data_IF_920431551922
#
_entry.id   IF_920431551922
#
_cell.length_a   1.000
_cell.length_b   1.000
_cell.length_c   1.000
_cell.angle_alpha   90.00
_cell.angle_beta   90.00
_cell.angle_gamma   90.00
#
_symmetry.space_group_name_H-M   'P 1'
#
loop_
_entity.id
_entity.type
_entity.pdbx_description
1 polymer ?
#
# COMPACT_ATOMS: atom_id res chain seq x y z
N UNK A 1 -20.95 -13.77 -2.37
CA UNK A 1 -19.75 -13.50 -1.09
C UNK A 1 -20.71 -13.93 0.54
N UNK A 2 -19.74 -15.24 0.85
CA UNK A 2 -19.91 -15.11 2.19
C UNK A 2 -19.52 -14.34 3.23
N UNK A 3 -20.33 -13.67 3.93
CA UNK A 3 -19.45 -12.84 4.79
C UNK A 3 -19.46 -13.59 6.18
N UNK A 4 -20.09 -14.51 6.73
CA UNK A 4 -20.22 -15.72 7.54
C UNK A 4 -18.83 -16.01 7.32
N UNK A 5 -18.57 -16.82 6.46
CA UNK A 5 -17.40 -17.41 5.50
C UNK A 5 -16.14 -16.45 6.52
N UNK A 6 -16.10 -15.16 5.60
CA UNK A 6 -14.72 -14.24 6.44
C UNK A 6 -14.74 -13.93 7.46
N UNK A 7 -15.83 -14.18 8.70
CA UNK A 7 -15.83 -13.68 10.04
C UNK A 7 -14.79 -15.15 10.98
N UNK A 8 -15.12 -16.34 9.74
CA UNK A 8 -14.36 -17.42 10.74
C UNK A 8 -13.10 -17.32 10.13
N UNK A 9 -12.58 -16.77 9.38
CA UNK A 9 -11.27 -16.56 8.35
C UNK A 9 -10.69 -15.26 8.97
N UNK A 10 -11.45 -14.30 9.65
CA UNK A 10 -11.26 -12.94 9.83
C UNK A 10 -11.28 -11.83 8.68
N UNK A 11 -11.19 -10.87 8.43
CA UNK A 11 -11.46 -9.91 7.35
C UNK A 11 -10.34 -9.52 6.56
N UNK A 12 -10.66 -9.72 5.79
CA UNK A 12 -9.29 -9.03 4.25
C UNK A 12 -9.44 -7.87 4.25
N UNK A 13 -8.57 -6.95 4.44
CA UNK A 13 -8.06 -6.24 3.61
C UNK A 13 -7.64 -5.40 2.75
N UNK A 14 -8.17 -4.82 1.51
CA UNK A 14 -7.89 -4.77 0.00
C UNK A 14 -7.72 -3.65 0.31
N UNK A 15 -6.25 -3.38 -0.96
CA UNK A 15 -6.15 -1.71 -0.83
C UNK A 15 -5.54 -1.61 -2.42
N UNK A 16 -5.93 -0.75 -3.50
CA UNK A 16 -5.63 -0.66 -4.71
C UNK A 16 -4.45 0.68 -4.60
N UNK A 17 -3.11 0.38 -5.48
CA UNK A 17 -2.44 1.52 -5.81
C UNK A 17 -2.01 1.20 -7.44
N UNK A 18 -1.94 2.40 -7.69
CA UNK A 18 -1.86 2.71 -9.37
C UNK A 18 0.04 2.87 -9.54
N UNK A 19 0.64 2.33 -10.51
CA UNK A 19 1.95 2.34 -10.70
C UNK A 19 1.95 2.34 -11.92
N UNK A 20 3.12 3.07 -12.35
CA UNK A 20 3.16 3.51 -13.56
C UNK A 20 4.23 2.38 -14.17
N UNK A 21 3.76 1.82 -15.70
CA UNK A 21 4.47 0.88 -16.73
C UNK A 21 5.87 0.42 -16.74
N UNK A 22 6.75 1.51 -16.48
CA UNK A 22 8.08 1.53 -15.66
C UNK A 22 8.71 0.86 -14.87
N UNK A 23 8.08 0.69 -13.72
CA UNK A 23 8.39 -0.20 -12.86
C UNK A 23 7.98 -1.48 -12.72
N UNK A 24 9.02 -2.58 -12.71
CA UNK A 24 8.66 -3.67 -12.86
C UNK A 24 7.57 -4.40 -11.70
N UNK A 25 6.91 -5.33 -12.03
CA UNK A 25 5.47 -5.84 -11.31
C UNK A 25 6.27 -6.38 -10.33
N UNK A 26 7.33 -7.39 -10.69
CA UNK A 26 8.06 -7.92 -8.91
C UNK A 26 8.21 -6.99 -8.03
N UNK A 27 8.57 -5.89 -8.62
CA UNK A 27 9.00 -4.87 -7.57
C UNK A 27 8.50 -4.19 -6.51
N UNK A 28 6.98 -4.07 -7.55
CA UNK A 28 5.94 -3.37 -6.86
C UNK A 28 5.33 -4.14 -5.94
N UNK A 29 5.02 -5.78 -6.68
CA UNK A 29 4.61 -7.03 -5.66
C UNK A 29 5.48 -6.74 -3.92
N UNK A 30 7.01 -6.80 -4.56
CA UNK A 30 7.72 -7.26 -3.11
C UNK A 30 7.99 -5.74 -2.22
N UNK A 31 7.50 -4.69 -2.96
CA UNK A 31 7.06 -3.76 -1.90
C UNK A 31 5.70 -3.28 -1.24
N UNK A 32 4.38 -3.91 -1.88
CA UNK A 32 3.60 -4.18 -1.57
C UNK A 32 3.58 -5.53 0.26
N UNK A 33 3.94 -6.10 -0.32
CA UNK A 33 4.41 -7.22 0.81
C UNK A 33 5.36 -6.81 1.87
N UNK A 34 6.28 -5.95 1.75
CA UNK A 34 6.83 -5.22 2.67
C UNK A 34 6.16 -4.35 3.51
N UNK A 35 5.10 -3.36 2.84
CA UNK A 35 4.51 -2.81 3.74
C UNK A 35 3.83 -3.36 4.57
N UNK A 36 3.37 -4.34 3.92
CA UNK A 36 1.84 -5.56 4.72
C UNK A 36 2.85 -5.65 5.89
N UNK A 37 4.15 -6.21 5.51
CA UNK A 37 5.01 -7.50 6.53
C UNK A 37 5.38 -6.00 8.21
N UNK A 38 5.43 -4.70 8.05
CA UNK A 38 5.61 -3.58 8.51
C UNK A 38 4.39 -3.46 9.35
N UNK A 39 3.02 -3.78 8.96
CA UNK A 39 1.59 -3.17 9.32
C UNK A 39 1.27 -4.33 10.43
N UNK A 40 1.87 -3.90 11.35
CA UNK A 40 1.05 -4.90 13.11
C UNK A 40 -0.01 -4.99 12.93
N UNK A 41 -0.43 -6.19 13.65
CA UNK A 41 -1.77 -6.53 13.92
C UNK A 41 -2.54 -7.04 12.80
N UNK A 42 -1.90 -7.54 10.97
CA UNK A 42 -2.39 -8.29 10.37
C UNK A 42 -2.27 -9.50 10.48
N UNK A 43 -2.64 -10.91 9.79
CA UNK A 43 -3.22 -11.86 10.24
C UNK A 43 -2.25 -12.62 9.01
N UNK A 44 -1.35 -13.80 9.14
CA UNK A 44 -0.87 -14.70 8.20
C UNK A 44 -1.61 -15.91 7.56
N UNK A 45 -3.27 -16.07 7.62
CA UNK A 45 -3.83 -17.11 7.09
C UNK A 45 -4.88 -16.28 6.50
N UNK A 46 -5.01 -16.20 4.94
CA UNK A 46 -3.64 -16.52 4.05
C UNK A 46 -2.59 -15.51 4.40
N UNK A 47 -1.31 -15.60 4.10
CA UNK A 47 -1.09 -14.55 3.95
C UNK A 47 -1.04 -13.40 2.75
N UNK A 48 -0.76 -12.32 3.32
CA UNK A 48 -0.88 -11.43 2.59
C UNK A 48 -0.35 -11.91 1.31
N UNK A 49 -1.03 -11.13 0.02
CA UNK A 49 -0.59 -11.80 -1.43
C UNK A 49 -1.39 -10.15 -2.13
N UNK A 50 -0.86 -9.96 -3.41
CA UNK A 50 -0.60 -8.96 -4.48
C UNK A 50 -1.50 -9.66 -5.45
N UNK A 51 -2.50 -9.54 -6.40
CA UNK A 51 -3.05 -9.14 -7.74
C UNK A 51 -2.55 -7.58 -8.56
N UNK A 52 -2.46 -8.30 -9.41
CA UNK A 52 -2.92 -7.03 -11.02
C UNK A 52 -4.07 -7.66 -11.62
N UNK A 53 -4.53 -5.83 -10.88
CA UNK A 53 -6.48 -6.00 -10.90
C UNK A 53 -6.52 -5.62 -12.35
N UNK A 54 -5.50 -4.73 -13.25
CA UNK A 54 -6.04 -4.44 -14.70
C UNK A 54 -4.96 -3.60 -14.81
N UNK A 55 -4.84 -3.44 -16.03
CA UNK A 55 -4.12 -3.11 -17.05
C UNK A 55 -4.68 -1.36 -17.57
N UNK A 56 -4.44 -0.48 -17.66
CA UNK A 56 -4.80 1.15 -17.28
C UNK A 56 -4.11 1.47 -18.23
N UNK A 57 -4.29 2.66 -19.06
CA UNK A 57 -3.72 3.64 -20.13
C UNK A 57 -2.79 4.07 -19.32
N UNK A 58 -3.00 4.43 -18.25
CA UNK A 58 -1.37 5.57 -17.54
C UNK A 58 -0.59 4.46 -16.35
N UNK A 59 -1.15 3.39 -15.92
CA UNK A 59 -0.57 2.64 -14.88
C UNK A 59 -1.62 1.23 -14.33
N UNK A 60 -0.58 0.58 -13.98
CA UNK A 60 -0.62 -0.95 -13.91
C UNK A 60 -1.42 -0.74 -12.31
N UNK A 61 -2.77 -1.38 -12.13
CA UNK A 61 -3.28 -1.41 -11.13
C UNK A 61 -3.12 -2.57 -10.15
N UNK A 62 -2.41 -2.23 -8.80
CA UNK A 62 -2.32 -3.86 -7.81
C UNK A 62 -3.09 -4.18 -6.98
N UNK A 63 -3.61 -4.60 -6.64
CA UNK A 63 -4.48 -4.97 -5.34
C UNK A 63 -3.80 -5.90 -4.03
N UNK A 64 -3.08 -5.07 -3.12
CA UNK A 64 -2.64 -5.55 -2.00
C UNK A 64 -4.01 -6.32 -0.70
N UNK A 65 -4.08 -7.89 -0.54
CA UNK A 65 -4.23 -8.19 0.14
C UNK A 65 -3.88 -8.62 1.26
N UNK A 66 -4.75 -8.60 2.32
CA UNK A 66 -3.99 -8.61 3.96
C UNK A 66 -4.87 -9.22 4.82
N UNK A 67 -4.64 -10.04 4.96
CA UNK A 67 -5.63 -10.71 6.40
C UNK A 67 -5.76 -9.48 7.78
N UNK A 68 -6.79 -9.25 7.90
CA UNK A 68 -7.25 -7.99 8.93
C UNK A 68 -6.88 -9.06 10.35
N UNK A 69 -7.21 -8.00 11.61
CA UNK A 69 -7.46 -8.77 12.72
C UNK A 69 -9.04 -8.33 13.41
N UNK A 70 -8.67 -7.69 14.15
CA UNK A 70 -10.17 -7.22 15.18
C UNK A 70 -11.30 -6.24 13.91
N UNK A 71 -12.65 -6.58 13.51
CA UNK A 71 -13.40 -5.41 13.20
C UNK A 71 -13.44 -4.16 13.63
N UNK A 72 -13.35 -4.07 14.92
CA UNK A 72 -13.41 -2.88 15.77
C UNK A 72 -12.11 -1.81 15.46
N UNK A 73 -10.68 -2.68 15.01
CA UNK A 73 -9.38 -1.94 15.01
C UNK A 73 -9.22 -1.75 12.79
N UNK A 74 -10.02 -1.82 12.16
CA UNK A 74 -10.35 -2.36 10.77
C UNK A 74 -9.45 -0.87 10.44
N UNK A 75 -10.32 0.72 10.86
CA UNK A 75 -10.17 1.61 10.40
C UNK A 75 -8.59 1.90 10.63
N UNK A 76 -8.13 1.95 11.66
CA UNK A 76 -6.59 1.80 11.94
C UNK A 76 -5.52 0.60 11.30
N UNK A 77 -6.20 -0.25 10.88
CA UNK A 77 -5.51 -1.06 10.38
C UNK A 77 -5.46 -0.99 8.91
N UNK A 78 -6.08 -0.14 8.39
CA UNK A 78 -6.27 0.18 6.80
C UNK A 78 -4.83 1.35 6.74
N UNK A 79 -5.15 2.62 8.00
CA UNK A 79 -4.88 3.63 8.12
C UNK A 79 -2.99 3.20 7.98
N UNK A 80 -2.25 2.61 8.91
CA UNK A 80 -1.18 1.57 9.28
C UNK A 80 -0.36 1.16 7.95
N UNK A 81 -1.52 0.54 7.21
CA UNK A 81 -1.21 -0.32 6.27
C UNK A 81 -0.96 0.77 4.97
N UNK A 82 -1.94 1.65 4.37
CA UNK A 82 -1.14 2.51 3.77
C UNK A 82 -0.50 4.04 3.68
N UNK A 83 -0.07 4.08 5.33
CA UNK A 83 1.29 4.44 6.24
C UNK A 83 2.44 4.21 5.24
N UNK A 84 2.29 2.76 5.91
CA UNK A 84 3.46 1.69 5.43
C UNK A 84 4.06 1.84 3.74
N UNK A 85 2.83 1.72 2.84
CA UNK A 85 2.73 1.80 1.77
C UNK A 85 3.37 3.02 0.83
N UNK A 86 2.92 3.94 1.45
CA UNK A 86 3.78 5.43 1.29
C UNK A 86 4.91 4.71 1.67
N UNK A 87 5.31 4.71 3.07
CA UNK A 87 7.25 5.13 3.28
C UNK A 87 7.62 4.14 2.52
N UNK A 88 7.00 3.00 2.14
CA UNK A 88 7.86 1.51 1.54
C UNK A 88 8.14 2.08 -0.06
N UNK A 89 7.22 2.94 -0.70
CA UNK A 89 7.31 2.97 -2.05
C UNK A 89 8.57 4.33 -2.31
N UNK A 90 7.91 5.35 -1.24
CA UNK A 90 9.00 6.68 -1.24
C UNK A 90 10.09 6.20 -0.53
N UNK A 91 10.57 5.31 0.05
CA UNK A 91 12.24 4.72 0.26
C UNK A 91 12.44 4.17 -0.96
N UNK A 92 11.99 3.87 -1.96
CA UNK A 92 12.65 3.09 -2.81
C UNK A 92 12.62 3.98 -4.65
N UNK A 93 11.73 5.61 -4.04
CA UNK A 93 11.68 6.08 -5.45
C UNK A 93 10.63 5.73 -5.92
N UNK A 94 9.74 4.58 -6.22
CA UNK A 94 8.65 4.22 -6.82
C UNK A 94 7.15 5.40 -6.88
N UNK A 95 6.86 5.75 -8.07
CA UNK A 95 6.15 6.94 -7.75
C UNK A 95 4.53 6.06 -7.81
N UNK A 96 3.80 6.69 -6.96
CA UNK A 96 2.03 5.97 -6.94
C UNK A 96 1.42 6.82 -7.73
N UNK A 97 0.46 6.88 -8.90
CA UNK A 97 0.30 7.37 -9.69
C UNK A 97 -1.13 7.86 -9.14
N UNK A 98 -1.25 9.11 -9.51
CA UNK A 98 -2.84 9.83 -9.32
C UNK A 98 -3.72 9.17 -10.17
N UNK A 99 -5.13 8.93 -9.55
CA UNK A 99 -6.39 8.85 -10.77
C UNK A 99 -6.49 9.71 -11.89
N UNK A 100 -5.77 11.33 -11.71
CA UNK A 100 -6.73 12.19 -12.13
C UNK A 100 -4.82 12.82 -13.11
N UNK A 101 -4.39 11.98 -13.97
CA UNK A 101 -3.20 12.36 -14.57
C UNK A 101 -3.25 13.39 -15.48
N UNK A 102 -2.70 14.09 -15.65
CA UNK A 102 -2.27 15.59 -16.86
C UNK A 102 -1.18 16.03 -16.72
N UNK A 103 -0.26 15.13 -16.82
CA UNK A 103 1.16 15.50 -17.37
C UNK A 103 2.08 15.17 -16.21
N UNK A 104 2.09 13.88 -15.71
CA UNK A 104 3.19 14.07 -14.21
C UNK A 104 4.34 15.40 -14.51
N UNK A 105 5.22 15.72 -13.74
CA UNK A 105 6.67 16.45 -14.15
C UNK A 105 7.52 14.98 -14.58
N UNK A 106 8.64 15.42 -14.91
CA UNK A 106 9.84 14.17 -15.23
C UNK A 106 9.95 13.75 -14.04
N UNK A 107 10.16 14.44 -13.24
CA UNK A 107 11.13 14.25 -11.95
C UNK A 107 9.66 12.89 -11.42
N UNK A 108 10.02 11.69 -10.53
CA UNK A 108 8.84 11.47 -9.97
C UNK A 108 8.11 11.84 -8.42
N UNK A 109 7.24 12.07 -8.19
CA UNK A 109 6.36 12.50 -7.01
C UNK A 109 7.17 11.48 -5.72
N UNK A 110 8.06 12.07 -5.61
CA UNK A 110 8.81 11.03 -3.97
C UNK A 110 9.25 12.49 -2.85
N UNK A 111 8.54 11.85 -1.55
CA UNK A 111 8.43 12.29 -0.81
C UNK A 111 10.26 11.78 -0.30
N UNK A 112 11.13 12.50 -0.04
CA UNK A 112 12.75 12.12 0.29
C UNK A 112 12.54 11.93 2.02
N UNK A 113 12.80 11.37 2.22
CA UNK A 113 13.37 11.30 3.95
C UNK A 113 13.44 12.02 4.68
N UNK A 114 14.37 12.87 4.53
CA UNK A 114 14.68 14.00 4.82
C UNK A 114 13.69 14.99 5.47
N UNK A 115 12.35 14.76 4.52
CA UNK A 115 11.16 15.50 4.40
C UNK A 115 10.22 15.31 4.53
N UNK A 116 10.13 13.83 5.97
CA UNK A 116 9.03 13.15 5.92
C UNK A 116 7.93 13.56 7.27
N UNK A 117 9.14 14.71 8.05
CA UNK A 117 8.84 15.42 9.36
C UNK A 117 8.45 16.73 8.95
N UNK A 118 8.09 17.45 7.90
CA UNK A 118 7.94 18.71 7.64
C UNK A 118 6.92 19.51 8.59
N UNK A 119 7.28 20.55 9.13
CA UNK A 119 6.46 21.23 10.25
C UNK A 119 5.06 21.21 9.51
N UNK A 120 4.31 20.97 10.93
CA UNK A 120 4.09 20.45 12.19
C UNK A 120 4.58 19.54 12.52
N UNK A 121 4.98 18.65 11.56
CA UNK A 121 4.86 17.23 11.87
C UNK A 121 6.53 17.04 12.65
N UNK A 122 6.76 16.13 13.53
CA UNK A 122 7.52 15.86 14.56
C UNK A 122 8.33 14.38 14.46
N UNK A 123 9.34 14.29 14.08
CA UNK A 123 10.06 12.80 14.78
C UNK A 123 9.89 12.34 15.57
N UNK A 124 9.00 11.13 15.66
CA UNK A 124 9.37 10.17 16.60
C UNK A 124 9.94 9.06 16.90
N UNK A 125 10.73 9.44 16.14
CA UNK A 125 12.40 8.42 16.27
C UNK A 125 13.25 9.36 16.61
N UNK A 126 14.44 9.12 17.50
CA UNK A 126 15.20 9.50 18.58
C UNK A 126 16.26 9.61 16.96
#
# INVERSE_FOLDING_TARGET
MSYLKDRDRGLILHTDVGIGYETPWRQVEALLLTAASRTSGLGDKPAPFVNIKSLGDFAVVYELNAPGGDPLTLGRQYTALHQNVLDVFNEHGVQIMTPAYEGDPPEPKIVKREDWYLAPAESKNP
#
